data_IF_234943097181
#
_entry.id   IF_234943097181
#
_cell.length_a   1.000
_cell.length_b   1.000
_cell.length_c   1.000
_cell.angle_alpha   90.00
_cell.angle_beta   90.00
_cell.angle_gamma   90.00
#
_symmetry.space_group_name_H-M   'P 1'
#
loop_
_entity.id
_entity.type
_entity.pdbx_description
1 polymer ?
#
# COMPACT_ATOMS: atom_id res chain seq x y z
N UNK A 1 -24.30 -20.29 -13.70
CA UNK A 1 -25.18 -20.98 -13.02
C UNK A 1 -26.69 -20.08 -12.75
N UNK A 2 -27.06 -21.43 -12.45
CA UNK A 2 -28.81 -20.52 -12.37
C UNK A 2 -28.74 -19.48 -10.91
N UNK A 3 -29.46 -18.99 -10.56
CA UNK A 3 -29.93 -18.42 -9.42
C UNK A 3 -29.63 -19.18 -8.11
N UNK A 4 -30.58 -20.52 -8.39
CA UNK A 4 -30.25 -21.77 -7.29
C UNK A 4 -28.87 -21.96 -6.79
N UNK A 5 -28.21 -22.28 -7.54
CA UNK A 5 -26.86 -22.55 -7.82
C UNK A 5 -25.97 -21.51 -7.30
N UNK A 6 -26.23 -20.33 -7.36
CA UNK A 6 -25.63 -19.37 -6.96
C UNK A 6 -25.25 -18.82 -5.56
N UNK A 7 -27.00 -19.45 -5.39
CA UNK A 7 -27.31 -19.38 -3.56
C UNK A 7 -26.68 -19.92 -3.06
N UNK A 8 -27.35 -21.33 -3.22
CA UNK A 8 -26.32 -22.45 -2.61
C UNK A 8 -24.63 -22.51 -2.31
N UNK A 9 -24.07 -21.38 -3.68
CA UNK A 9 -23.15 -21.72 -3.45
C UNK A 9 -22.50 -20.67 -2.19
N UNK A 10 -23.11 -19.45 -2.25
CA UNK A 10 -23.29 -18.31 -1.65
C UNK A 10 -22.78 -18.58 -0.12
N UNK A 11 -24.24 -19.56 0.35
CA UNK A 11 -24.47 -20.10 1.42
C UNK A 11 -23.59 -21.05 2.18
N UNK A 12 -22.84 -21.63 1.09
CA UNK A 12 -21.68 -23.16 1.48
C UNK A 12 -20.51 -22.05 1.74
N UNK A 13 -20.17 -20.84 0.74
CA UNK A 13 -19.19 -20.57 0.80
C UNK A 13 -18.93 -19.32 2.13
N UNK A 14 -19.84 -19.32 2.57
CA UNK A 14 -20.33 -18.37 4.15
C UNK A 14 -20.12 -19.24 5.37
N UNK A 15 -20.36 -20.83 5.04
CA UNK A 15 -20.33 -21.64 6.00
C UNK A 15 -21.68 -21.74 6.97
N UNK A 16 -22.79 -20.67 6.30
CA UNK A 16 -24.31 -20.98 7.01
C UNK A 16 -24.83 -22.08 6.82
N UNK A 17 -26.38 -22.69 7.42
CA UNK A 17 -27.03 -23.40 7.28
C UNK A 17 -28.12 -22.78 6.78
N UNK A 18 -29.11 -23.42 5.78
CA UNK A 18 -30.13 -23.00 5.62
C UNK A 18 -31.14 -21.99 6.25
N UNK A 19 -30.78 -22.80 7.52
CA UNK A 19 -31.50 -22.04 8.74
C UNK A 19 -31.28 -20.45 9.33
N UNK A 20 -29.87 -20.31 9.18
CA UNK A 20 -29.42 -19.21 9.67
C UNK A 20 -29.37 -18.25 8.52
N UNK A 21 -29.32 -18.47 7.45
CA UNK A 21 -29.78 -17.59 5.71
C UNK A 21 -31.21 -17.33 6.00
N UNK A 22 -32.06 -18.29 6.72
CA UNK A 22 -33.22 -17.77 6.75
C UNK A 22 -33.92 -16.58 7.43
N UNK A 23 -33.33 -17.04 8.82
CA UNK A 23 -32.73 -16.00 9.84
C UNK A 23 -32.82 -14.63 9.45
N UNK A 24 -31.62 -14.76 8.35
CA UNK A 24 -30.84 -13.63 8.06
C UNK A 24 -31.80 -12.73 7.37
N UNK A 25 -32.41 -13.58 6.92
CA UNK A 25 -33.53 -12.60 5.39
C UNK A 25 -35.18 -12.47 6.25
N UNK A 26 -35.29 -12.84 7.13
CA UNK A 26 -36.74 -12.84 7.60
C UNK A 26 -37.54 -13.64 7.03
N UNK A 27 -37.06 -14.70 6.76
CA UNK A 27 -38.08 -15.85 6.20
C UNK A 27 -38.01 -17.21 6.52
N UNK A 28 -38.68 -18.18 6.02
CA UNK A 28 -38.81 -19.48 6.50
C UNK A 28 -37.80 -20.23 5.90
N UNK A 29 -37.80 -20.95 6.39
CA UNK A 29 -36.51 -22.25 6.01
C UNK A 29 -37.13 -22.83 4.76
N UNK A 30 -38.06 -23.48 4.61
CA UNK A 30 -38.61 -23.83 3.26
C UNK A 30 -38.76 -22.97 2.31
N UNK A 31 -38.72 -21.86 2.65
CA UNK A 31 -38.90 -20.86 1.69
C UNK A 31 -37.32 -20.94 0.88
N UNK A 32 -36.46 -20.89 1.58
CA UNK A 32 -34.52 -20.79 1.54
C UNK A 32 -34.69 -21.79 0.39
N UNK A 33 -34.85 -23.13 1.04
CA UNK A 33 -35.03 -24.60 0.39
C UNK A 33 -35.48 -24.63 -0.80
N UNK A 34 -36.59 -23.63 -1.01
CA UNK A 34 -37.51 -23.99 -2.62
C UNK A 34 -36.62 -23.10 -3.18
N UNK A 35 -36.15 -21.99 -3.05
CA UNK A 35 -35.11 -21.23 -3.56
C UNK A 35 -34.07 -22.43 -3.91
N UNK A 36 -33.09 -22.58 -3.00
CA UNK A 36 -32.21 -23.48 -3.72
C UNK A 36 -32.45 -24.56 -4.30
N UNK A 37 -33.67 -25.16 -4.54
CA UNK A 37 -34.21 -26.32 -5.27
C UNK A 37 -34.24 -25.87 -6.90
N UNK A 38 -35.04 -24.43 -6.79
CA UNK A 38 -35.12 -23.92 -8.32
C UNK A 38 -36.60 -24.02 -8.02
N UNK A 39 -37.37 -24.42 -7.35
CA UNK A 39 -38.96 -24.47 -7.20
C UNK A 39 -39.80 -22.90 -6.81
N UNK A 40 -38.95 -22.33 -6.91
CA UNK A 40 -39.31 -21.03 -6.40
C UNK A 40 -38.77 -19.76 -6.41
N UNK A 41 -38.65 -18.57 -7.09
CA UNK A 41 -37.86 -17.71 -6.50
C UNK A 41 -38.27 -16.33 -5.77
N UNK A 42 -36.86 -16.09 -4.89
CA UNK A 42 -37.34 -14.93 -4.26
C UNK A 42 -38.31 -13.76 -4.43
N UNK A 43 -38.85 -12.22 -3.81
CA UNK A 43 -39.21 -11.17 -4.48
C UNK A 43 -38.11 -10.22 -4.46
N UNK A 44 -38.36 -9.05 -4.70
CA UNK A 44 -37.13 -8.23 -5.07
C UNK A 44 -36.42 -7.95 -4.29
N UNK A 45 -37.38 -7.65 -3.20
CA UNK A 45 -36.86 -6.93 -1.61
C UNK A 45 -35.75 -7.46 -0.85
N UNK A 46 -36.15 -9.33 -1.21
CA UNK A 46 -35.03 -10.08 -0.78
C UNK A 46 -33.94 -10.28 -1.63
N UNK A 47 -34.07 -10.20 -2.71
CA UNK A 47 -33.25 -10.35 -3.59
C UNK A 47 -31.60 -9.52 -3.81
N UNK A 48 -32.47 -8.08 -3.08
CA UNK A 48 -31.58 -7.09 -3.27
C UNK A 48 -30.97 -7.41 -1.66
N UNK A 49 -31.73 -7.81 -0.42
CA UNK A 49 -31.09 -7.66 0.86
C UNK A 49 -29.93 -9.11 0.60
N UNK A 50 -30.08 -10.26 -0.32
CA UNK A 50 -28.93 -10.98 -0.27
C UNK A 50 -27.82 -10.51 -0.86
N UNK A 51 -27.59 -9.81 -2.17
CA UNK A 51 -26.79 -8.67 -2.71
C UNK A 51 -26.02 -8.31 -1.58
N UNK A 52 -26.92 -7.20 -0.93
CA UNK A 52 -26.25 -6.56 0.36
C UNK A 52 -25.56 -7.29 1.36
N UNK A 53 -26.26 -8.41 1.99
CA UNK A 53 -25.76 -9.45 2.74
C UNK A 53 -24.30 -10.23 2.42
N UNK A 54 -24.39 -10.03 0.95
CA UNK A 54 -23.27 -11.02 0.74
C UNK A 54 -22.27 -10.37 -0.18
N UNK A 55 -22.50 -9.00 -0.20
CA UNK A 55 -21.65 -8.44 -1.60
C UNK A 55 -21.78 -8.99 -2.63
N UNK A 56 -22.76 -9.08 -3.55
CA UNK A 56 -23.04 -10.02 -5.09
C UNK A 56 -23.76 -9.05 -5.54
N UNK A 57 -23.65 -8.76 -6.93
CA UNK A 57 -23.90 -7.92 -8.11
C UNK A 57 -25.51 -8.92 -8.20
N UNK A 58 -26.35 -8.06 -8.49
CA UNK A 58 -27.82 -8.79 -8.75
C UNK A 58 -27.38 -9.94 -10.18
N UNK A 59 -27.39 -9.04 -11.23
CA UNK A 59 -26.52 -9.35 -12.20
C UNK A 59 -26.04 -10.48 -12.13
N UNK A 60 -24.83 -10.93 -11.58
CA UNK A 60 -24.03 -11.79 -11.40
C UNK A 60 -24.78 -12.95 -10.59
N UNK A 61 -25.75 -12.80 -9.31
CA UNK A 61 -26.45 -13.29 -8.58
C UNK A 61 -28.01 -14.40 -9.51
N UNK A 62 -28.54 -13.52 -10.71
CA UNK A 62 -29.12 -13.93 -11.22
C UNK A 62 -29.01 -14.30 -12.94
N UNK A 63 -28.18 -14.20 -13.26
CA UNK A 63 -27.26 -14.82 -14.75
C UNK A 63 -26.05 -14.85 -14.87
N UNK A 64 -25.46 -14.58 -13.67
CA UNK A 64 -23.83 -15.25 -14.32
C UNK A 64 -23.31 -16.65 -13.38
N UNK A 65 -21.98 -16.10 -12.54
CA UNK A 65 -21.84 -17.63 -11.77
C UNK A 65 -20.92 -16.54 -11.13
N UNK A 66 -21.34 -16.50 -9.49
CA UNK A 66 -20.91 -16.04 -8.31
C UNK A 66 -19.44 -16.60 -8.20
N UNK A 67 -19.08 -17.94 -8.80
CA UNK A 67 -18.32 -18.45 -8.31
C UNK A 67 -17.24 -18.11 -8.75
N UNK A 68 -17.15 -17.93 -10.55
CA UNK A 68 -16.39 -17.38 -11.44
C UNK A 68 -15.82 -16.23 -11.58
N UNK A 69 -17.27 -15.10 -10.81
CA UNK A 69 -17.02 -13.84 -10.62
C UNK A 69 -15.80 -13.71 -9.42
N UNK A 70 -16.18 -14.77 -8.42
CA UNK A 70 -14.75 -14.31 -7.09
C UNK A 70 -14.04 -14.68 -7.66
N UNK A 71 -13.19 -16.15 -8.50
CA UNK A 71 -12.19 -16.41 -8.76
C UNK A 71 -11.59 -15.40 -9.76
N UNK A 72 -12.08 -15.03 -10.37
CA UNK A 72 -12.00 -13.93 -11.16
C UNK A 72 -11.07 -12.81 -10.48
N UNK A 73 -11.97 -12.33 -9.48
CA UNK A 73 -11.68 -11.05 -9.08
C UNK A 73 -10.54 -11.35 -8.06
N UNK A 74 -10.38 -12.44 -6.83
CA UNK A 74 -8.99 -13.02 -6.58
C UNK A 74 -8.00 -13.31 -7.26
N UNK A 75 -8.33 -13.54 -8.55
CA UNK A 75 -6.91 -13.40 -9.41
C UNK A 75 -6.40 -12.01 -10.12
N UNK A 76 -7.54 -11.58 -10.08
CA UNK A 76 -7.06 -10.19 -10.54
C UNK A 76 -6.27 -9.01 -9.14
N UNK A 77 -6.96 -9.39 -8.24
CA UNK A 77 -6.60 -9.03 -6.73
C UNK A 77 -5.18 -9.11 -6.82
N UNK A 78 -4.71 -10.65 -6.58
CA UNK A 78 -3.39 -10.67 -6.49
C UNK A 78 -2.47 -10.37 -7.43
N UNK A 79 -2.61 -10.42 -8.75
CA UNK A 79 -1.96 -9.79 -9.91
C UNK A 79 -1.68 -8.58 -9.95
N UNK A 80 -2.75 -7.41 -9.31
CA UNK A 80 -2.48 -6.06 -9.01
C UNK A 80 -1.67 -6.01 -8.14
N UNK A 81 -2.07 -6.52 -7.18
CA UNK A 81 -0.96 -6.47 -5.80
C UNK A 81 0.15 -6.48 -6.04
N UNK A 82 1.00 -7.49 -6.69
CA UNK A 82 2.04 -8.10 -6.97
C UNK A 82 2.76 -7.10 -7.57
N UNK A 83 1.90 -6.49 -8.79
CA UNK A 83 2.48 -5.80 -9.80
C UNK A 83 2.54 -4.03 -9.66
N UNK A 84 1.70 -3.37 -8.05
CA UNK A 84 1.85 -2.11 -7.85
C UNK A 84 2.76 -2.34 -6.87
N UNK A 85 3.10 -3.29 -6.21
CA UNK A 85 4.06 -3.27 -4.79
C UNK A 85 5.17 -3.28 -5.67
N UNK A 86 5.52 -4.23 -7.15
CA UNK A 86 7.20 -4.28 -7.28
C UNK A 86 7.21 -2.61 -7.96
N UNK A 87 6.13 -2.05 -8.58
CA UNK A 87 6.02 -0.53 -9.32
C UNK A 87 6.71 -0.19 -7.87
N UNK A 88 6.11 0.07 -7.48
CA UNK A 88 6.61 1.41 -5.85
C UNK A 88 7.61 0.52 -5.25
N UNK A 89 8.13 -0.12 -4.94
CA UNK A 89 9.41 -0.85 -4.62
C UNK A 89 10.48 -0.11 -5.72
N UNK A 90 10.45 -0.25 -6.89
CA UNK A 90 11.50 -0.89 -7.75
C UNK A 90 11.76 1.34 -7.99
N UNK A 91 10.31 2.10 -7.99
CA UNK A 91 10.72 3.67 -8.03
C UNK A 91 11.04 4.17 -6.93
N UNK A 92 10.58 3.51 -5.75
CA UNK A 92 11.08 4.23 -4.32
C UNK A 92 12.87 3.77 -4.85
N UNK A 93 13.22 2.64 -5.06
CA UNK A 93 14.73 2.45 -4.58
C UNK A 93 15.43 2.75 -6.17
N UNK A 94 14.89 2.94 -7.10
CA UNK A 94 15.54 3.75 -8.02
C UNK A 94 15.90 5.19 -8.08
N UNK A 95 15.34 5.78 -6.96
CA UNK A 95 15.12 7.60 -6.58
C UNK A 95 16.95 7.08 -5.55
N UNK A 96 16.68 6.14 -5.00
CA UNK A 96 17.80 5.99 -3.98
C UNK A 96 19.56 5.65 -4.90
N UNK A 97 18.95 4.73 -6.04
CA UNK A 97 20.04 4.35 -6.41
C UNK A 97 20.35 5.51 -7.51
N UNK A 98 19.44 6.12 -7.91
CA UNK A 98 19.74 7.70 -8.38
C UNK A 98 21.00 8.35 -8.13
N UNK A 99 20.52 8.36 -6.38
CA UNK A 99 21.87 9.49 -5.85
C UNK A 99 23.61 8.36 -6.13
N UNK A 100 23.30 7.16 -5.99
CA UNK A 100 24.47 6.61 -5.87
C UNK A 100 25.12 7.04 -6.97
N UNK A 101 24.66 6.48 -7.90
CA UNK A 101 24.81 6.82 -9.61
C UNK A 101 25.82 8.25 -9.90
N UNK A 102 24.22 9.01 -9.65
CA UNK A 102 25.05 10.78 -9.38
C UNK A 102 26.41 10.95 -8.91
N UNK A 103 26.86 9.76 -7.92
CA UNK A 103 28.18 10.32 -7.00
C UNK A 103 29.11 9.47 -7.68
N UNK A 104 28.76 8.65 -8.31
CA UNK A 104 29.90 7.81 -9.28
C UNK A 104 30.37 8.30 -10.18
N UNK A 105 29.26 8.74 -11.21
CA UNK A 105 29.78 10.07 -12.30
C UNK A 105 30.32 11.00 -11.64
N UNK A 106 30.39 11.96 -10.52
CA UNK A 106 30.75 12.72 -10.16
C UNK A 106 31.77 12.04 -9.73
N UNK A 107 32.38 11.49 -9.35
CA UNK A 107 34.29 10.94 -8.38
C UNK A 107 35.23 10.78 -9.70
N UNK A 108 34.07 10.21 -11.00
CA UNK A 108 35.51 9.37 -11.93
C UNK A 108 35.76 10.70 -12.89
N UNK A 109 34.34 11.67 -12.78
CA UNK A 109 35.14 13.29 -13.77
C UNK A 109 34.58 14.05 -13.35
N UNK A 110 35.35 14.95 -12.20
CA UNK A 110 35.10 16.19 -11.79
C UNK A 110 34.81 17.45 -12.44
N UNK A 111 34.83 17.41 -13.92
CA UNK A 111 34.51 18.88 -14.69
C UNK A 111 33.07 19.46 -14.34
N UNK A 112 32.89 20.41 -14.38
CA UNK A 112 31.53 21.24 -14.06
C UNK A 112 30.18 20.58 -15.51
N UNK A 113 30.55 20.34 -16.42
CA UNK A 113 29.98 20.02 -17.58
C UNK A 113 29.98 18.96 -17.56
N UNK A 114 30.01 18.22 -16.94
CA UNK A 114 29.84 16.19 -16.64
C UNK A 114 29.14 16.28 -15.10
N UNK A 115 29.30 17.07 -14.14
CA UNK A 115 28.78 17.02 -13.36
C UNK A 115 27.42 17.74 -13.50
N UNK A 116 26.97 18.10 -14.24
CA UNK A 116 25.74 18.80 -14.78
C UNK A 116 24.84 17.97 -15.60
N UNK A 117 25.81 16.94 -15.98
CA UNK A 117 24.96 15.80 -17.02
C UNK A 117 24.54 14.98 -15.86
N UNK A 118 25.33 14.47 -14.80
CA UNK A 118 24.94 13.55 -13.62
C UNK A 118 23.91 13.87 -13.27
N UNK A 119 23.65 15.11 -12.65
CA UNK A 119 22.49 16.27 -12.05
C UNK A 119 21.11 15.76 -12.74
N UNK A 120 21.21 16.27 -14.65
CA UNK A 120 20.17 15.89 -15.11
C UNK A 120 19.94 14.57 -15.27
N UNK A 121 20.76 13.40 -15.38
CA UNK A 121 20.05 12.09 -15.56
C UNK A 121 19.36 11.78 -14.22
N UNK A 122 19.75 12.25 -13.16
CA UNK A 122 19.39 11.42 -11.35
C UNK A 122 18.24 12.53 -11.78
N UNK A 123 17.98 13.61 -11.78
CA UNK A 123 16.83 14.45 -12.59
C UNK A 123 15.39 13.72 -12.94
N UNK A 124 16.07 12.97 -14.24
CA UNK A 124 15.42 12.13 -15.19
C UNK A 124 14.69 11.06 -14.38
N UNK A 125 15.64 10.10 -14.13
CA UNK A 125 15.09 8.69 -12.56
C UNK A 125 14.54 9.39 -11.92
N UNK A 126 14.32 10.55 -11.66
CA UNK A 126 13.28 10.94 -10.24
C UNK A 126 12.08 11.02 -11.10
N UNK A 127 12.32 12.07 -12.27
CA UNK A 127 10.74 12.35 -12.88
C UNK A 127 10.04 10.63 -13.17
N UNK A 128 10.94 10.13 -13.80
CA UNK A 128 10.54 8.40 -14.04
C UNK A 128 9.77 7.61 -13.36
N UNK A 129 10.23 7.94 -12.16
CA UNK A 129 10.39 7.11 -10.59
C UNK A 129 8.70 8.16 -10.19
N UNK A 130 8.76 9.52 -10.57
CA UNK A 130 7.22 9.76 -9.48
C UNK A 130 6.45 9.35 -10.58
N UNK A 131 6.71 9.41 -12.14
CA UNK A 131 5.31 9.71 -13.09
C UNK A 131 4.56 8.06 -12.70
N UNK A 132 5.66 7.37 -12.66
CA UNK A 132 5.09 5.57 -12.52
C UNK A 132 4.64 5.57 -11.01
N UNK A 133 5.20 6.20 -9.92
CA UNK A 133 4.81 6.30 -8.54
C UNK A 133 3.20 6.93 -8.85
N UNK A 134 2.71 7.99 -9.48
CA UNK A 134 1.48 8.87 -9.21
C UNK A 134 0.58 8.14 -10.40
N UNK A 135 1.39 7.32 -11.42
CA UNK A 135 0.01 6.67 -12.14
C UNK A 135 -0.22 5.06 -11.38
N UNK A 136 0.68 4.38 -10.46
CA UNK A 136 0.56 3.23 -9.97
C UNK A 136 -0.84 3.21 -8.63
N UNK A 137 -0.32 4.55 -8.19
CA UNK A 137 -1.33 5.42 -7.00
C UNK A 137 -3.08 5.32 -7.66
N UNK A 138 -3.25 6.15 -8.70
CA UNK A 138 -4.08 6.58 -9.62
C UNK A 138 -4.69 5.00 -9.69
N UNK A 139 -4.04 3.99 -10.53
CA UNK A 139 -4.26 2.77 -10.73
C UNK A 139 -4.82 2.01 -9.65
N UNK A 140 -4.47 2.21 -8.37
CA UNK A 140 -4.63 1.83 -6.93
C UNK A 140 -6.08 1.85 -6.70
N UNK A 141 -6.39 3.37 -6.52
CA UNK A 141 -7.71 3.96 -6.73
C UNK A 141 -8.63 3.65 -7.24
N UNK A 142 -8.58 3.62 -8.80
CA UNK A 142 -9.16 2.94 -9.51
C UNK A 142 -9.97 1.78 -9.48
N UNK A 143 -8.85 0.81 -9.40
CA UNK A 143 -8.96 -0.66 -8.46
C UNK A 143 -10.10 -0.81 -7.39
N UNK A 144 -9.87 -0.11 -6.25
CA UNK A 144 -10.17 -0.25 -5.28
C UNK A 144 -11.43 0.34 -5.67
N UNK A 145 -12.09 1.05 -6.07
CA UNK A 145 -13.82 1.85 -6.49
C UNK A 145 -14.01 0.83 -7.12
N UNK A 146 -13.65 0.15 -8.17
CA UNK A 146 -14.09 -1.28 -9.00
C UNK A 146 -14.18 -2.45 -8.48
N UNK A 147 -13.54 -2.49 -7.21
CA UNK A 147 -13.57 -3.85 -6.37
C UNK A 147 -14.00 -3.32 -4.77
N UNK A 148 -15.00 -3.10 -4.24
CA UNK A 148 -14.39 -2.04 -3.39
C UNK A 148 -14.41 -3.36 -1.92
N UNK A 149 -14.96 -4.77 -2.73
CA UNK A 149 -14.69 -5.62 -1.38
C UNK A 149 -14.17 -6.90 -2.25
N UNK A 150 -13.21 -7.53 -1.55
CA UNK A 150 -12.33 -9.06 -1.78
C UNK A 150 -12.54 -10.06 -1.11
N UNK A 151 -13.43 -11.25 -1.42
CA UNK A 151 -13.36 -11.95 0.15
C UNK A 151 -11.83 -12.64 -0.11
N UNK A 152 -11.67 -13.18 1.63
CA UNK A 152 -10.41 -13.33 1.88
C UNK A 152 -10.44 -14.62 1.22
N UNK A 153 -9.04 -15.31 0.29
CA UNK A 153 -9.27 -16.72 -0.25
C UNK A 153 -7.40 -17.36 0.08
N UNK A 154 -6.95 -16.25 0.79
CA UNK A 154 -5.71 -16.87 1.35
C UNK A 154 -5.33 -17.85 2.60
N UNK A 155 -5.51 -19.02 2.78
CA UNK A 155 -5.39 -20.07 3.71
C UNK A 155 -4.23 -19.48 4.92
N UNK A 156 -4.45 -20.06 6.12
CA UNK A 156 -3.87 -19.35 7.18
C UNK A 156 -2.27 -19.85 7.04
N UNK A 157 -1.93 -21.45 6.50
CA UNK A 157 -0.46 -21.72 5.83
C UNK A 157 0.23 -20.51 5.00
N UNK A 158 -0.63 -19.86 3.51
CA UNK A 158 -0.35 -19.17 3.03
C UNK A 158 0.21 -17.77 3.52
N UNK A 159 -0.83 -17.05 4.94
CA UNK A 159 -0.38 -16.09 5.36
C UNK A 159 1.11 -16.39 5.76
N UNK A 160 1.24 -17.56 6.86
CA UNK A 160 2.22 -17.55 7.97
C UNK A 160 3.53 -17.83 7.34
N UNK A 161 3.00 -18.64 5.92
CA UNK A 161 4.32 -18.65 5.06
C UNK A 161 4.73 -17.79 4.30
N UNK A 162 4.33 -16.72 4.24
CA UNK A 162 4.97 -15.34 3.65
C UNK A 162 5.39 -14.52 4.69
N UNK A 163 4.62 -14.32 6.08
CA UNK A 163 4.89 -13.63 7.20
C UNK A 163 6.58 -14.00 7.33
N UNK A 164 6.86 -15.87 7.61
CA UNK A 164 7.93 -16.14 7.52
C UNK A 164 8.91 -15.43 6.96
N UNK A 165 8.87 -15.03 5.19
CA UNK A 165 9.44 -14.19 4.03
C UNK A 165 9.79 -13.10 4.57
N UNK A 166 8.78 -12.29 4.94
CA UNK A 166 8.71 -11.18 5.16
C UNK A 166 10.25 -10.97 6.51
N UNK A 167 9.63 -11.35 7.45
CA UNK A 167 10.73 -11.27 8.70
C UNK A 167 12.08 -11.16 7.82
N UNK A 168 12.64 -11.65 6.83
CA UNK A 168 13.97 -12.39 6.34
C UNK A 168 13.93 -10.74 5.70
N UNK A 169 13.04 -10.44 4.82
CA UNK A 169 12.98 -9.08 3.81
C UNK A 169 13.64 -8.05 4.88
N UNK A 170 12.54 -8.14 6.07
CA UNK A 170 13.29 -6.85 7.17
C UNK A 170 14.92 -7.09 7.26
N UNK A 171 14.80 -8.23 8.20
CA UNK A 171 16.23 -8.49 8.36
C UNK A 171 17.38 -8.43 7.99
N UNK A 172 17.14 -8.99 6.00
CA UNK A 172 17.68 -8.59 5.46
C UNK A 172 18.30 -7.26 4.59
N UNK A 173 17.23 -6.25 4.85
CA UNK A 173 17.29 -5.13 4.94
C UNK A 173 17.93 -4.05 6.08
N UNK A 174 17.84 -4.76 6.74
CA UNK A 174 18.91 -4.24 8.43
C UNK A 174 19.78 -4.68 8.18
N UNK A 175 20.26 -5.51 8.08
CA UNK A 175 21.31 -6.51 8.07
C UNK A 175 22.52 -5.27 6.68
N UNK A 176 21.68 -5.17 5.55
CA UNK A 176 22.61 -5.09 4.38
C UNK A 176 22.62 -3.24 4.95
N UNK A 177 22.27 -2.36 5.81
CA UNK A 177 22.21 -0.83 5.80
C UNK A 177 23.85 -1.32 6.84
N UNK A 178 23.50 -2.24 7.96
CA UNK A 178 24.49 -1.69 9.06
C UNK A 178 25.81 -3.00 8.83
N UNK A 179 25.61 -3.60 7.00
CA UNK A 179 26.98 -3.92 6.69
C UNK A 179 27.53 -3.01 5.79
N UNK A 180 26.48 -2.04 5.07
CA UNK A 180 27.27 -1.02 4.34
C UNK A 180 27.74 0.68 5.13
N UNK A 181 27.68 1.07 6.71
CA UNK A 181 28.29 1.15 7.35
C UNK A 181 29.28 0.46 8.22
N UNK A 182 29.52 -0.65 8.27
CA UNK A 182 31.04 -1.25 8.74
C UNK A 182 31.67 -1.01 7.22
N UNK A 183 30.76 -1.28 6.51
CA UNK A 183 31.99 -1.21 4.62
C UNK A 183 32.50 0.51 4.99
N UNK A 184 32.00 1.31 5.26
CA UNK A 184 32.20 2.65 5.30
C UNK A 184 33.16 3.30 5.94
N UNK A 185 32.83 2.54 7.43
CA UNK A 185 34.30 2.40 8.62
C UNK A 185 35.09 1.85 8.07
N UNK A 186 34.99 0.88 7.19
CA UNK A 186 36.68 0.19 6.92
C UNK A 186 37.12 0.90 6.22
N UNK A 187 35.73 1.52 5.17
CA UNK A 187 36.73 2.41 3.87
C UNK A 187 37.92 3.71 4.75
N UNK A 188 37.04 4.05 4.81
CA UNK A 188 37.71 5.77 6.06
C UNK A 188 39.05 5.17 6.94
N UNK A 189 38.47 4.08 7.70
CA UNK A 189 40.00 3.80 8.55
C UNK A 189 41.12 3.60 8.11
N UNK A 190 41.35 2.75 6.97
CA UNK A 190 41.70 1.74 6.48
C UNK A 190 42.80 2.35 4.93
N UNK A 191 41.77 3.00 4.09
CA UNK A 191 42.08 3.86 3.10
C UNK A 191 42.92 4.92 2.56
N UNK A 192 43.56 5.31 1.89
CA UNK A 192 44.35 6.83 2.25
C UNK A 192 43.32 7.67 2.02
N UNK A 193 42.90 9.15 2.43
CA UNK A 193 41.95 10.09 2.18
C UNK A 193 42.60 10.30 0.92
N UNK A 194 42.05 10.08 -0.48
CA UNK A 194 41.68 10.16 -1.98
C UNK A 194 40.47 9.74 -2.45
N UNK A 195 40.29 11.25 -3.19
CA UNK A 195 39.01 10.35 -4.22
C UNK A 195 39.96 9.72 -5.30
N UNK A 196 39.06 8.66 -6.12
CA UNK A 196 37.96 8.23 -5.75
C UNK A 196 37.40 7.29 -4.62
N UNK A 197 38.18 7.11 -3.97
CA UNK A 197 37.76 5.97 -2.84
C UNK A 197 36.73 5.94 -1.67
N UNK A 198 36.22 7.10 -1.16
CA UNK A 198 35.39 7.55 -0.35
C UNK A 198 34.11 7.77 -1.45
N UNK A 199 34.13 8.52 -2.22
CA UNK A 199 33.28 8.52 -3.23
C UNK A 199 32.30 7.25 -4.11
N UNK A 200 33.42 6.04 -4.24
CA UNK A 200 33.02 4.85 -4.34
C UNK A 200 32.20 4.35 -2.96
N UNK A 201 32.73 4.28 -1.83
CA UNK A 201 32.18 3.85 -1.03
C UNK A 201 30.85 4.24 -0.65
N UNK A 202 30.77 5.50 -0.15
CA UNK A 202 29.96 6.19 -0.64
C UNK A 202 28.32 5.53 -1.33
N UNK A 203 28.66 5.79 -2.90
CA UNK A 203 27.89 4.99 -3.97
C UNK A 203 27.07 3.57 -3.52
N UNK A 204 28.32 2.76 -2.93
CA UNK A 204 27.79 1.18 -2.90
C UNK A 204 27.25 1.62 -1.68
N UNK A 205 27.48 2.09 -0.26
CA UNK A 205 26.37 2.12 1.03
C UNK A 205 25.08 2.64 0.20
N UNK A 206 25.00 3.73 -0.91
CA UNK A 206 23.85 4.05 -0.70
C UNK A 206 23.01 2.93 -1.62
N UNK A 207 23.98 2.12 -2.65
CA UNK A 207 23.06 1.38 -3.26
C UNK A 207 22.53 -0.40 -2.94
N UNK A 208 23.33 -0.73 -1.58
CA UNK A 208 22.53 -1.29 0.07
C UNK A 208 21.47 -0.34 0.88
N UNK A 209 21.34 0.87 0.79
CA UNK A 209 20.15 1.17 0.81
C UNK A 209 19.11 1.31 0.35
N UNK A 210 19.33 1.64 -0.82
CA UNK A 210 18.70 1.27 -2.10
C UNK A 210 18.12 0.19 -1.98
N UNK A 211 18.81 -1.06 -2.36
CA UNK A 211 18.05 -2.98 -1.72
C UNK A 211 17.33 -3.08 -0.75
N UNK A 212 17.81 -2.43 0.30
CA UNK A 212 16.87 -2.15 1.81
C UNK A 212 16.05 -1.75 1.81
N UNK A 213 15.89 -0.28 1.05
CA UNK A 213 14.67 -0.24 0.79
C UNK A 213 13.42 -0.68 0.01
N UNK A 214 14.31 -1.04 -0.99
CA UNK A 214 13.42 -1.99 -1.94
C UNK A 214 12.59 -3.40 -1.06
N UNK A 215 13.61 -3.83 -0.28
CA UNK A 215 13.01 -4.86 0.11
C UNK A 215 12.12 -4.50 1.37
N UNK A 216 11.96 -3.27 1.97
CA UNK A 216 11.32 -3.04 3.17
C UNK A 216 9.95 -2.63 2.80
N UNK A 217 9.60 -2.15 1.63
CA UNK A 217 8.51 -1.34 0.72
C UNK A 217 7.77 -2.70 0.15
N UNK A 218 8.62 -3.39 -0.31
CA UNK A 218 8.30 -4.76 -1.64
C UNK A 218 7.46 -5.60 -0.36
N UNK A 219 8.90 -6.33 0.78
CA UNK A 219 7.87 -6.94 1.87
C UNK A 219 6.92 -6.33 2.34
N UNK A 220 6.93 -5.04 2.63
CA UNK A 220 5.36 -4.27 3.45
C UNK A 220 4.17 -4.56 2.26
N UNK A 221 4.52 -4.20 1.26
CA UNK A 221 2.82 -4.10 0.72
C UNK A 221 3.04 -5.73 0.69
N UNK A 222 3.29 -6.35 -0.06
CA UNK A 222 2.99 -7.80 0.09
C UNK A 222 2.70 -8.28 1.57
N UNK A 223 3.12 -8.00 2.20
CA UNK A 223 2.49 -8.32 3.84
C UNK A 223 0.75 -7.82 3.73
N UNK A 224 0.78 -6.68 3.61
CA UNK A 224 -0.50 -6.14 3.47
C UNK A 224 -1.54 -6.38 2.77
N UNK A 225 -1.00 -7.07 1.50
CA UNK A 225 -1.76 -7.73 0.15
C UNK A 225 -2.89 -9.23 1.10
N UNK A 226 -1.88 -9.40 1.75
CA UNK A 226 -2.15 -11.15 2.64
C UNK A 226 -3.42 -10.38 3.87
N UNK A 227 -2.90 -9.13 3.99
CA UNK A 227 -4.63 -8.72 5.05
C UNK A 227 -5.88 -8.06 4.27
N UNK A 228 -6.40 -8.65 3.39
CA UNK A 228 -7.58 -8.97 2.67
C UNK A 228 -8.29 -7.74 3.52
N UNK A 229 -8.78 -8.44 4.82
CA UNK A 229 -9.47 -7.98 6.00
C UNK A 229 -9.28 -6.49 5.99
N UNK A 230 -7.95 -5.71 6.38
CA UNK A 230 -7.53 -4.55 5.86
C UNK A 230 -8.15 -3.54 4.98
N UNK A 231 -7.60 -4.21 3.72
CA UNK A 231 -8.25 -3.97 2.29
C UNK A 231 -9.57 -3.50 2.61
N UNK A 232 -10.59 -4.73 2.59
CA UNK A 232 -12.10 -4.16 2.88
C UNK A 232 -12.30 -3.36 3.77
N UNK A 233 -12.05 -2.76 5.10
CA UNK A 233 -11.84 -2.30 6.07
C UNK A 233 -11.48 -0.52 5.54
N UNK A 234 -10.66 -0.42 5.05
CA UNK A 234 -10.05 0.70 4.79
C UNK A 234 -10.50 1.70 2.99
N UNK A 235 -11.26 0.26 2.83
CA UNK A 235 -12.01 0.33 1.50
C UNK A 235 -13.71 0.61 2.16
N UNK A 236 -14.70 0.52 3.06
CA UNK A 236 -15.33 0.75 3.29
C UNK A 236 -15.28 1.15 5.00
N UNK A 237 -14.57 2.04 5.43
CA UNK A 237 -14.71 2.73 6.14
C UNK A 237 -16.05 2.69 7.27
N UNK A 238 -16.77 2.64 7.91
CA UNK A 238 -17.64 2.93 8.63
C UNK A 238 -17.82 4.16 8.97
N UNK A 239 -19.39 5.04 9.10
CA UNK A 239 -19.01 6.37 8.58
C UNK A 239 -18.44 7.17 9.87
N UNK A 240 -18.50 6.44 11.15
CA UNK A 240 -18.00 7.50 12.29
C UNK A 240 -16.47 7.56 12.16
N UNK A 241 -16.10 6.50 11.57
CA UNK A 241 -14.37 6.06 11.14
C UNK A 241 -13.94 6.68 9.95
N UNK A 242 -14.97 7.11 9.01
CA UNK A 242 -14.39 8.13 8.01
C UNK A 242 -14.65 9.33 8.68
N UNK A 243 -15.46 9.87 9.31
CA UNK A 243 -15.41 11.11 10.02
C UNK A 243 -14.25 11.69 10.74
N UNK A 244 -13.61 10.84 11.33
CA UNK A 244 -12.55 11.06 11.88
C UNK A 244 -11.53 11.28 11.23
N UNK A 245 -10.99 10.10 10.11
CA UNK A 245 -10.22 9.85 9.31
C UNK A 245 -9.88 11.61 8.58
N UNK A 246 -11.07 11.25 7.71
CA UNK A 246 -11.24 12.73 7.10
C UNK A 246 -11.18 14.34 8.16
N UNK A 247 -11.22 14.26 9.40
CA UNK A 247 -11.49 15.24 10.15
C UNK A 247 -9.51 15.30 10.44
N UNK A 248 -8.73 14.19 11.03
CA UNK A 248 -7.39 13.91 11.04
C UNK A 248 -6.74 14.71 9.59
N UNK A 249 -7.15 14.21 8.50
CA UNK A 249 -6.49 14.56 7.64
C UNK A 249 -6.85 16.59 7.34
N UNK A 250 -7.56 16.70 7.45
CA UNK A 250 -7.88 18.51 7.51
C UNK A 250 -6.94 19.13 8.43
N UNK A 251 -7.05 18.43 9.92
CA UNK A 251 -6.12 19.03 10.88
C UNK A 251 -4.66 18.78 10.36
N UNK A 252 -4.60 17.65 9.59
CA UNK A 252 -2.68 17.63 9.20
C UNK A 252 -2.34 18.50 8.36
N UNK A 253 -3.53 18.67 7.14
CA UNK A 253 -3.62 19.59 6.33
C UNK A 253 -3.30 21.19 6.66
N UNK A 254 -3.69 21.42 7.76
CA UNK A 254 -4.10 22.77 8.79
C UNK A 254 -2.14 22.84 9.26
N UNK A 255 -1.92 22.28 9.46
CA UNK A 255 -0.71 21.77 10.56
C UNK A 255 0.36 22.29 9.20
N UNK A 256 0.44 21.18 8.40
CA UNK A 256 1.50 21.34 7.09
C UNK A 256 1.78 23.39 6.32
N UNK A 257 0.28 23.63 6.30
CA UNK A 257 -0.48 24.93 5.86
C UNK A 257 0.43 25.93 6.68
N UNK A 258 -0.15 25.96 7.94
CA UNK A 258 0.86 26.70 9.30
C UNK A 258 2.29 26.94 9.10
N UNK A 259 3.07 25.39 8.85
CA UNK A 259 4.43 25.19 8.78
C UNK A 259 4.77 26.14 7.81
N UNK A 260 4.08 25.79 6.38
CA UNK A 260 4.59 26.54 5.38
C UNK A 260 4.61 27.66 5.80
N UNK A 261 3.68 28.75 6.04
CA UNK A 261 3.81 29.74 6.43
C UNK A 261 4.87 30.58 6.86
N UNK A 262 4.66 30.01 8.40
CA UNK A 262 5.78 30.03 9.29
C UNK A 262 7.34 30.52 8.48
N UNK A 263 7.74 28.82 7.99
CA UNK A 263 8.75 29.02 7.04
C UNK A 263 9.16 30.26 6.10
N UNK A 264 8.17 30.61 5.85
CA UNK A 264 7.99 31.79 4.02
C UNK A 264 8.36 32.94 5.08
N UNK A 265 6.97 33.27 6.50
CA UNK A 265 7.61 34.31 7.31
C UNK A 265 8.86 34.87 7.61
N UNK A 266 9.52 33.47 8.51
CA UNK A 266 10.72 33.44 8.73
C UNK A 266 11.84 33.86 7.86
N UNK A 267 11.89 33.40 6.73
CA UNK A 267 12.36 33.53 5.40
C UNK A 267 12.59 34.56 5.09
N UNK A 268 11.42 35.38 4.92
CA UNK A 268 11.34 37.16 4.70
C UNK A 268 11.84 37.88 5.49
N UNK A 269 11.31 37.91 6.97
CA UNK A 269 11.51 38.51 8.20
C UNK A 269 13.29 38.68 8.46
N UNK A 270 13.65 37.40 8.41
CA UNK A 270 14.98 36.88 9.18
C UNK A 270 15.84 36.47 8.15
N UNK A 271 15.59 36.15 6.87
CA UNK A 271 16.58 35.29 6.29
C UNK A 271 17.35 34.22 6.48
N UNK A 272 16.43 33.62 6.66
CA UNK A 272 16.95 32.24 7.48
C UNK A 272 15.81 31.12 6.47
N UNK A 273 16.34 31.10 5.56
CA UNK A 273 16.12 30.06 4.27
C UNK A 273 16.54 28.39 4.43
N UNK A 274 18.10 28.82 4.97
CA UNK A 274 18.88 27.77 5.29
C UNK A 274 18.82 27.14 6.66
N UNK A 275 18.10 27.71 7.79
CA UNK A 275 18.01 27.15 8.91
C UNK A 275 16.45 26.75 9.31
N UNK A 276 15.55 27.43 8.87
CA UNK A 276 14.29 27.47 9.16
C UNK A 276 13.66 26.31 8.71
N UNK A 277 13.99 25.18 7.56
CA UNK A 277 13.14 23.82 7.09
C UNK A 277 12.82 23.16 8.11
N UNK A 278 13.36 23.10 9.42
CA UNK A 278 12.97 21.88 10.62
C UNK A 278 11.59 22.27 11.35
N UNK A 279 11.17 23.16 10.57
CA UNK A 279 9.66 23.65 11.06
C UNK A 279 8.65 22.54 10.02
N UNK A 280 9.07 21.96 9.07
CA UNK A 280 8.45 20.70 8.39
C UNK A 280 8.40 19.44 8.78
N UNK A 281 9.67 18.76 9.40
CA UNK A 281 9.99 17.40 10.51
C UNK A 281 8.99 18.13 11.34
N UNK A 282 8.95 19.14 12.32
CA UNK A 282 8.35 19.03 12.99
C UNK A 282 6.34 18.96 12.99
N UNK A 283 6.84 19.62 12.09
CA UNK A 283 4.84 19.53 11.24
C UNK A 283 4.40 18.10 11.22
N UNK A 284 5.64 17.03 10.48
CA UNK A 284 5.34 15.98 10.03
C UNK A 284 5.19 14.92 11.45
N UNK A 285 5.97 15.76 12.01
CA UNK A 285 5.40 14.44 14.15
C UNK A 285 4.35 15.21 14.80
N UNK A 286 3.63 16.38 14.50
CA UNK A 286 2.73 16.56 15.06
C UNK A 286 1.29 15.98 14.05
N UNK A 287 1.72 16.16 12.61
CA UNK A 287 0.53 14.88 11.92
C UNK A 287 0.27 13.83 12.19
N UNK A 288 1.57 13.40 12.76
CA UNK A 288 1.70 11.51 13.35
C UNK A 288 1.36 11.80 14.60
N UNK A 289 1.17 12.61 15.36
CA UNK A 289 0.19 12.20 16.51
C UNK A 289 -0.87 12.92 16.55
N UNK A 290 -1.58 13.31 15.58
CA UNK A 290 -2.76 13.69 15.32
C UNK A 290 -3.67 12.45 14.46
N UNK A 291 -2.45 12.03 14.03
CA UNK A 291 -3.09 10.10 13.25
C UNK A 291 -3.56 9.45 14.15
N UNK A 292 -2.19 9.36 15.06
CA UNK A 292 -2.51 8.09 15.98
C UNK A 292 -3.64 8.45 16.82
N UNK A 293 -3.56 10.00 17.42
CA UNK A 293 -5.09 9.99 18.19
C UNK A 293 -6.33 9.75 18.04
N UNK A 294 -6.39 10.19 16.91
CA UNK A 294 -7.28 10.37 15.77
C UNK A 294 -8.24 8.44 14.94
N UNK A 295 -7.13 7.66 15.25
CA UNK A 295 -7.25 6.22 14.48
C UNK A 295 -8.21 5.62 15.14
N UNK A 296 -9.56 5.30 14.29
CA UNK A 296 -10.43 4.76 14.84
C UNK A 296 -10.52 3.51 14.92
N UNK A 297 -8.77 2.61 14.17
CA UNK A 297 -9.22 1.55 14.50
C UNK A 297 -7.62 1.17 15.67
N UNK A 298 -7.89 1.59 16.75
CA UNK A 298 -6.74 1.26 17.50
C UNK A 298 -6.92 0.34 18.24
N UNK A 299 -5.71 -0.47 17.60
CA UNK A 299 -6.08 -1.72 18.85
C UNK A 299 -6.81 -3.20 18.00
N UNK A 300 -6.75 -2.71 16.82
CA UNK A 300 -7.55 -4.53 15.84
C UNK A 300 -6.13 -4.86 15.18
N UNK A 301 -4.83 -4.16 15.25
CA UNK A 301 -3.88 -4.58 14.24
C UNK A 301 -3.39 -5.70 15.18
#
# INVERSE_FOLDING_TARGET
>A
MSFSENLQYIRASAGVTQEHLAEQLEVSRQSVSKWESGASFPEMDTLLRICDLYDVDLNTLLRGSVEESRVSDTARYNDFMNRFSLRMALSISAIIAGVALMILLCAFNPSDSFRMLAVALFMLIVTISVVVIVTSGIQYDNFRKKHPVIQDFYTEEEKDAFHQKFVWYIAGGVGAILFGVVLLIGVFAFLPEKEPYESIAAAVFMLLIAGAVFSFVYGGMQEDKYKVWKYNRDNNPDPDAKRRLDLAGAVSGAIMLTATAIYVGLGFTRNTWGTAWWVFPVGGILCGVVHIAMNPYKGED
#
